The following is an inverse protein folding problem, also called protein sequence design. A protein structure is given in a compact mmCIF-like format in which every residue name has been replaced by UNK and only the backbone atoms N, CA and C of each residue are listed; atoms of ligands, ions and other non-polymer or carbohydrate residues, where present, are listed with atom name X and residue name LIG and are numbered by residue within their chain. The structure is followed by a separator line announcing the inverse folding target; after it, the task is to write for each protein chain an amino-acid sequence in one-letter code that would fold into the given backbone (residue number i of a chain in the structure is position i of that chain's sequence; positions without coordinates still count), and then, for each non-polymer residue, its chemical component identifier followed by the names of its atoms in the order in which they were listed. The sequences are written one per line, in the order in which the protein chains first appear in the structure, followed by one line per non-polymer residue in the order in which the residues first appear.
data_IF_622992857323
#
_entry.id   IF_622992857323
#
_cell.length_a   1.000
_cell.length_b   1.000
_cell.length_c   1.000
_cell.angle_alpha   90.00
_cell.angle_beta   90.00
_cell.angle_gamma   90.00
#
_symmetry.space_group_name_H-M   'P 1'
#
loop_
_entity.id
_entity.type
_entity.pdbx_description
1 polymer ?
#
# COMPACT_ATOMS: atom_id res chain seq x y z
N UNK A 1 -19.19 -35.54 58.86
CA UNK A 1 -18.94 -35.55 60.19
C UNK A 1 -17.61 -36.08 60.72
N UNK A 2 -16.57 -35.11 61.03
CA UNK A 2 -15.37 -35.51 62.43
C UNK A 2 -14.56 -36.82 61.74
N UNK A 3 -13.18 -36.65 61.82
CA UNK A 3 -12.30 -36.29 62.77
C UNK A 3 -11.49 -37.16 63.44
N UNK A 4 -10.27 -37.53 63.82
CA UNK A 4 -8.59 -36.68 63.29
C UNK A 4 -7.72 -37.29 63.99
N UNK A 5 -6.59 -37.73 63.51
CA UNK A 5 -5.35 -37.46 64.69
C UNK A 5 -4.46 -39.25 64.59
N UNK A 6 -3.75 -39.48 64.43
CA UNK A 6 -2.10 -39.05 64.25
C UNK A 6 -0.75 -39.43 64.44
N UNK A 7 0.01 -39.23 63.74
CA UNK A 7 1.48 -39.20 64.57
C UNK A 7 2.16 -40.89 64.39
N UNK A 8 3.38 -40.93 63.76
CA UNK A 8 4.33 -41.85 63.94
C UNK A 8 5.37 -41.52 62.82
N UNK A 9 6.45 -41.19 62.67
CA UNK A 9 7.55 -41.56 62.11
C UNK A 9 8.84 -41.97 62.76
N UNK A 10 9.74 -42.35 62.35
CA UNK A 10 10.94 -42.07 61.37
C UNK A 10 11.95 -42.93 60.66
N UNK A 11 12.33 -42.16 59.42
CA UNK A 11 13.39 -42.82 58.34
C UNK A 11 13.74 -44.13 58.26
N UNK A 12 13.85 -44.86 57.04
CA UNK A 12 14.97 -44.04 56.05
C UNK A 12 15.29 -44.96 54.96
N UNK A 13 15.62 -44.15 53.67
CA UNK A 13 16.35 -44.75 52.48
C UNK A 13 15.53 -45.39 51.64
N UNK A 14 15.83 -45.09 49.99
CA UNK A 14 16.47 -44.05 49.70
C UNK A 14 16.24 -44.21 47.49
N UNK A 15 16.09 -42.82 47.51
CA UNK A 15 15.78 -42.31 46.32
C UNK A 15 16.98 -42.25 45.59
N UNK A 16 17.07 -42.84 43.97
CA UNK A 16 18.10 -42.65 43.05
C UNK A 16 16.95 -41.64 42.09
N UNK A 17 17.48 -40.50 42.40
CA UNK A 17 17.10 -39.04 41.19
C UNK A 17 18.20 -39.37 39.52
N UNK A 18 18.01 -39.41 38.64
CA UNK A 18 18.54 -38.83 37.79
C UNK A 18 19.74 -37.39 37.71
N UNK A 19 20.71 -37.43 37.22
CA UNK A 19 21.48 -36.60 37.16
C UNK A 19 20.52 -35.11 37.05
N UNK A 20 20.92 -33.79 37.27
CA UNK A 20 20.55 -32.60 36.19
C UNK A 20 21.61 -32.35 36.22
N UNK A 21 21.73 -31.56 34.42
CA UNK A 21 23.31 -30.95 34.53
C UNK A 21 23.57 -29.53 35.15
N UNK A 22 24.77 -29.71 35.52
CA UNK A 22 25.41 -29.06 36.25
C UNK A 22 25.40 -27.39 35.76
N UNK A 23 24.45 -26.18 36.18
CA UNK A 23 24.33 -24.98 36.06
C UNK A 23 25.48 -24.31 35.43
N UNK A 24 25.66 -23.57 34.32
CA UNK A 24 25.60 -22.18 34.15
C UNK A 24 24.75 -21.17 34.49
N UNK A 25 25.03 -20.21 34.66
CA UNK A 25 23.97 -19.07 34.73
C UNK A 25 23.31 -18.80 33.42
N UNK A 26 21.88 -19.24 33.04
CA UNK A 26 20.73 -19.07 32.43
C UNK A 26 21.03 -17.66 32.64
N UNK A 27 21.84 -17.00 31.29
CA UNK A 27 21.44 -15.21 31.14
C UNK A 27 20.03 -15.38 30.75
N UNK A 28 18.94 -14.72 31.35
CA UNK A 28 18.20 -14.45 30.94
C UNK A 28 18.16 -13.88 29.78
N UNK A 29 17.82 -14.58 28.73
CA UNK A 29 17.43 -13.58 27.32
C UNK A 29 16.64 -12.30 27.65
N UNK A 30 17.07 -11.13 26.71
CA UNK A 30 16.78 -10.36 26.70
C UNK A 30 15.08 -10.37 27.13
N UNK A 31 14.43 -9.05 28.13
CA UNK A 31 13.25 -9.66 28.37
C UNK A 31 12.53 -8.71 27.41
N UNK A 32 11.57 -9.93 26.49
CA UNK A 32 10.65 -9.49 25.82
C UNK A 32 10.01 -7.96 26.14
N UNK A 33 10.39 -7.01 25.24
CA UNK A 33 10.46 -5.52 24.99
C UNK A 33 9.02 -5.15 24.57
N UNK A 34 7.39 -5.33 24.78
CA UNK A 34 6.17 -5.30 24.67
C UNK A 34 6.48 -4.37 23.85
N UNK A 35 5.82 -4.00 22.47
CA UNK A 35 6.09 -2.96 21.73
C UNK A 35 5.21 -1.86 22.49
N UNK A 36 5.71 -0.52 22.32
CA UNK A 36 5.06 -0.01 23.47
C UNK A 36 4.48 1.50 21.88
N UNK A 37 3.42 1.38 21.31
CA UNK A 37 2.85 2.03 20.36
C UNK A 37 3.35 3.45 20.32
N UNK A 38 4.33 4.32 19.61
CA UNK A 38 4.44 5.53 19.71
C UNK A 38 3.02 6.47 18.29
N UNK A 39 2.56 7.45 18.89
CA UNK A 39 1.78 7.85 17.85
C UNK A 39 2.80 9.47 17.87
N UNK A 40 3.27 9.48 16.71
CA UNK A 40 4.14 10.54 16.27
C UNK A 40 3.53 11.93 16.40
N UNK A 41 4.34 13.25 16.40
CA UNK A 41 3.15 14.18 16.39
C UNK A 41 2.81 14.81 15.00
N UNK A 42 1.49 15.29 15.17
CA UNK A 42 0.46 15.68 14.13
C UNK A 42 0.49 16.94 14.44
N UNK A 43 0.89 17.95 14.39
CA UNK A 43 0.06 19.71 14.76
C UNK A 43 -1.58 19.23 14.44
N UNK A 44 -2.35 18.52 13.20
CA UNK A 44 -3.50 18.45 13.07
C UNK A 44 -4.24 18.58 14.08
N UNK A 45 -3.74 17.09 15.11
CA UNK A 45 -4.79 16.43 16.19
C UNK A 45 -4.40 17.55 17.29
N UNK A 46 -3.51 18.85 17.56
CA UNK A 46 -3.17 19.19 18.71
C UNK A 46 -3.25 20.67 18.50
N UNK A 47 -3.99 21.42 17.52
CA UNK A 47 -3.44 23.09 17.00
C UNK A 47 -3.93 24.10 18.30
N UNK A 48 -5.21 23.08 18.80
CA UNK A 48 -5.51 23.52 20.01
C UNK A 48 -4.54 24.28 21.64
N UNK A 49 -3.08 23.50 21.17
CA UNK A 49 -1.83 23.26 22.34
C UNK A 49 -1.25 24.29 21.79
N UNK A 50 -0.60 24.31 20.46
CA UNK A 50 -0.14 25.48 19.33
C UNK A 50 -0.77 26.91 19.31
N UNK A 51 -1.36 27.39 19.59
CA UNK A 51 -2.11 28.54 19.07
C UNK A 51 -0.88 29.23 18.45
N UNK A 52 -1.64 29.76 17.76
CA UNK A 52 -0.32 30.80 16.21
C UNK A 52 -0.60 32.39 17.45
N UNK A 53 0.94 32.98 16.64
CA UNK A 53 1.24 34.22 17.52
C UNK A 53 0.65 35.33 16.16
N UNK A 54 0.73 34.68 15.20
CA UNK A 54 0.21 35.40 13.86
C UNK A 54 -0.47 35.01 12.92
N UNK A 55 -1.74 35.47 12.41
CA UNK A 55 -2.46 35.05 10.88
C UNK A 55 -1.85 34.34 10.29
N UNK A 56 -2.38 33.28 9.90
CA UNK A 56 -2.31 32.47 8.73
C UNK A 56 -2.00 32.96 7.54
N UNK A 57 -0.72 32.83 7.29
CA UNK A 57 -0.88 33.66 5.30
C UNK A 57 -1.52 32.81 4.45
N UNK A 58 -2.36 34.02 3.84
CA UNK A 58 -3.36 33.38 2.81
C UNK A 58 -1.96 32.67 1.90
N UNK A 59 -2.49 31.34 1.58
CA UNK A 59 -1.74 30.05 0.69
C UNK A 59 -2.51 30.16 -0.32
N UNK A 60 -3.60 31.07 -1.04
CA UNK A 60 -4.20 30.64 -2.37
C UNK A 60 -3.40 30.42 -3.28
N UNK A 61 -2.02 31.18 -3.80
CA UNK A 61 -1.07 30.80 -4.87
C UNK A 61 -0.80 29.14 -4.40
N UNK A 62 -0.66 28.69 -3.45
CA UNK A 62 -0.52 27.23 -3.44
C UNK A 62 -1.04 26.03 -3.87
N UNK A 63 -2.50 27.15 -3.21
CA UNK A 63 -3.19 26.13 -3.81
C UNK A 63 -3.93 25.95 -4.97
N UNK A 64 -4.05 27.32 -5.82
CA UNK A 64 -4.13 27.20 -6.98
C UNK A 64 -3.15 26.76 -8.04
N UNK A 65 -1.46 26.64 -7.02
CA UNK A 65 -0.36 25.48 -8.29
C UNK A 65 -0.70 23.72 -8.09
N UNK A 66 -1.01 23.66 -6.64
CA UNK A 66 -2.06 22.24 -6.54
C UNK A 66 -3.09 21.78 -7.12
N UNK A 67 -4.04 22.54 -7.70
CA UNK A 67 -5.21 22.89 -8.19
C UNK A 67 -4.93 22.23 -9.93
N UNK A 68 -3.92 23.25 -10.11
CA UNK A 68 -3.22 23.49 -11.52
C UNK A 68 -2.37 21.95 -11.82
N UNK A 69 -1.57 21.41 -11.11
CA UNK A 69 -0.66 20.28 -11.31
C UNK A 69 -1.64 19.13 -11.55
N UNK A 70 -2.73 18.88 -9.96
CA UNK A 70 -3.48 18.25 -10.57
C UNK A 70 -4.51 18.15 -11.90
N UNK A 71 -4.35 19.28 -12.23
CA UNK A 71 -5.51 19.00 -13.81
C UNK A 71 -4.31 18.64 -14.82
N UNK A 72 -3.19 18.62 -14.79
CA UNK A 72 -2.35 18.50 -15.66
C UNK A 72 -2.25 16.92 -15.36
N UNK A 73 -2.13 16.47 -14.67
CA UNK A 73 -2.22 15.25 -14.04
C UNK A 73 -3.61 14.06 -14.25
N UNK A 74 -4.52 14.62 -14.44
CA UNK A 74 -6.00 14.30 -14.71
C UNK A 74 -5.73 13.66 -16.09
N UNK A 75 -6.86 12.40 -16.23
CA UNK A 75 -6.41 11.63 -17.39
C UNK A 75 -7.57 13.00 -18.19
N UNK A 76 -7.62 12.96 -19.65
CA UNK A 76 -8.06 13.69 -20.63
C UNK A 76 -9.64 12.90 -21.23
N UNK A 77 -10.73 14.06 -21.13
CA UNK A 77 -11.57 13.14 -21.46
C UNK A 77 -11.96 12.02 -22.69
N UNK A 78 -10.81 12.01 -23.65
CA UNK A 78 -10.65 11.02 -24.72
C UNK A 78 -10.47 9.77 -24.06
N UNK A 79 -9.25 10.25 -22.85
CA UNK A 79 -8.57 8.34 -22.63
C UNK A 79 -9.43 8.43 -21.13
N UNK A 80 -10.42 9.07 -20.75
CA UNK A 80 -11.37 8.26 -19.45
C UNK A 80 -12.48 7.67 -20.73
N UNK A 81 -12.55 8.16 -21.75
CA UNK A 81 -13.95 7.54 -22.61
C UNK A 81 -13.20 5.95 -23.05
N UNK A 82 -12.25 6.14 -23.57
CA UNK A 82 -11.39 5.04 -24.23
C UNK A 82 -11.01 3.80 -22.80
N UNK A 83 -10.89 4.06 -22.05
CA UNK A 83 -10.27 3.00 -21.16
C UNK A 83 -12.24 2.56 -20.10
N UNK A 84 -13.30 3.47 -20.11
CA UNK A 84 -14.23 3.31 -19.93
C UNK A 84 -15.03 2.16 -20.52
N UNK A 85 -14.80 2.83 -22.29
CA UNK A 85 -15.20 1.60 -23.13
C UNK A 85 -14.85 0.60 -23.01
N UNK A 86 -13.34 0.17 -23.04
CA UNK A 86 -12.79 -1.55 -22.84
C UNK A 86 -13.32 -2.05 -21.68
N UNK A 87 -13.41 -1.14 -20.74
CA UNK A 87 -13.50 -1.72 -19.18
C UNK A 87 -15.05 -2.40 -19.16
N UNK A 88 -15.94 -1.38 -19.77
CA UNK A 88 -17.34 -2.08 -19.78
C UNK A 88 -17.74 -2.95 -20.80
N UNK A 89 -16.80 -3.46 -21.94
CA UNK A 89 -16.85 -4.24 -22.91
C UNK A 89 -15.62 -5.29 -22.09
N UNK A 90 -14.94 -5.31 -22.00
CA UNK A 90 -14.29 -6.70 -21.26
C UNK A 90 -15.54 -7.40 -19.81
N UNK A 91 -15.76 -6.59 -18.71
CA UNK A 91 -16.82 -7.10 -18.17
C UNK A 91 -17.86 -7.37 -18.53
N UNK A 92 -18.57 -6.55 -19.70
CA UNK A 92 -20.03 -7.44 -20.28
C UNK A 92 -19.45 -8.89 -20.88
N UNK A 93 -18.51 -9.49 -21.06
CA UNK A 93 -18.37 -10.81 -21.66
C UNK A 93 -17.60 -11.56 -20.21
N UNK A 94 -17.33 -11.12 -19.29
CA UNK A 94 -16.92 -11.88 -18.08
C UNK A 94 -18.14 -12.13 -17.42
N UNK A 95 -18.66 -10.86 -17.10
CA UNK A 95 -20.41 -11.03 -16.49
C UNK A 95 -21.41 -12.17 -17.19
N UNK A 96 -21.19 -12.45 -18.83
CA UNK A 96 -21.88 -13.36 -19.22
C UNK A 96 -20.95 -14.72 -18.85
N UNK A 97 -19.85 -14.90 -18.97
CA UNK A 97 -19.33 -16.16 -18.61
C UNK A 97 -19.59 -16.92 -16.92
N UNK A 98 -19.37 -16.12 -16.03
CA UNK A 98 -19.84 -15.70 -14.58
C UNK A 98 -21.08 -16.70 -14.81
N UNK A 99 -22.04 -15.91 -15.56
CA UNK A 99 -23.78 -16.59 -15.78
C UNK A 99 -23.67 -18.04 -16.48
N UNK A 100 -23.46 -18.01 -17.09
CA UNK A 100 -22.85 -19.63 -17.94
C UNK A 100 -21.68 -20.40 -17.76
N UNK A 101 -21.17 -20.80 -16.33
CA UNK A 101 -20.44 -21.40 -16.15
C UNK A 101 -20.22 -22.61 -17.15
N UNK A 102 -21.05 -23.42 -17.41
CA UNK A 102 -20.82 -24.70 -18.26
C UNK A 102 -20.40 -24.84 -19.57
N UNK A 103 -20.71 -23.09 -20.36
CA UNK A 103 -19.68 -22.77 -21.60
C UNK A 103 -18.37 -22.78 -21.52
N UNK A 104 -17.86 -22.61 -19.96
CA UNK A 104 -16.06 -22.46 -20.31
C UNK A 104 -15.73 -23.30 -19.16
N UNK A 105 -15.49 -24.65 -19.03
CA UNK A 105 -14.89 -25.60 -18.00
C UNK A 105 -13.32 -25.04 -17.55
N UNK A 106 -12.72 -24.46 -18.71
CA UNK A 106 -10.88 -24.95 -18.28
C UNK A 106 -10.86 -23.48 -17.28
N UNK A 107 -11.60 -22.79 -17.01
CA UNK A 107 -11.75 -21.37 -16.03
C UNK A 107 -13.13 -20.91 -15.54
N UNK A 108 -13.81 -21.95 -14.53
CA UNK A 108 -15.03 -21.21 -14.20
C UNK A 108 -14.87 -20.24 -13.04
N UNK A 109 -15.02 -18.90 -14.24
CA UNK A 109 -15.23 -17.40 -12.95
C UNK A 109 -16.15 -17.37 -11.56
N UNK A 110 -16.01 -17.17 -10.77
CA UNK A 110 -17.22 -17.05 -9.03
C UNK A 110 -17.47 -15.58 -9.30
N UNK A 111 -16.52 -14.86 -9.58
CA UNK A 111 -16.90 -13.25 -9.67
C UNK A 111 -15.72 -12.31 -10.33
N UNK A 112 -16.12 -11.03 -10.54
CA UNK A 112 -15.14 -10.30 -11.52
C UNK A 112 -15.50 -8.86 -10.44
N UNK A 113 -14.26 -8.19 -10.21
CA UNK A 113 -14.08 -6.89 -9.70
C UNK A 113 -13.43 -5.79 -10.34
N UNK A 114 -13.93 -4.36 -10.69
CA UNK A 114 -13.02 -3.42 -11.22
C UNK A 114 -12.56 -3.23 -9.43
N UNK A 115 -10.56 -2.86 -9.83
CA UNK A 115 -10.05 -2.28 -8.83
C UNK A 115 -9.50 -1.53 -9.13
N UNK A 116 -8.32 -1.46 -8.29
CA UNK A 116 -6.75 -0.28 -8.92
C UNK A 116 -7.42 1.63 -9.25
N UNK A 117 -6.37 1.74 -9.62
CA UNK A 117 -6.82 3.29 -10.08
C UNK A 117 -7.95 3.70 -10.99
N UNK A 118 -8.29 2.81 -11.85
CA UNK A 118 -10.11 3.25 -12.29
C UNK A 118 -10.94 3.04 -11.22
N UNK A 119 -11.27 2.34 -10.89
CA UNK A 119 -12.51 2.23 -9.96
C UNK A 119 -12.44 2.98 -8.52
N UNK A 120 -10.91 3.52 -8.66
CA UNK A 120 -10.95 4.50 -6.92
C UNK A 120 -11.16 5.81 -8.01
N UNK A 121 -11.08 6.14 -9.24
CA UNK A 121 -11.09 7.61 -9.77
C UNK A 121 -10.20 8.15 -9.78
N UNK A 122 -8.38 7.44 -9.43
CA UNK A 122 -7.39 8.24 -9.11
C UNK A 122 -6.06 7.75 -10.11
N UNK A 123 -6.86 7.44 -11.30
CA UNK A 123 -5.54 7.74 -12.80
C UNK A 123 -4.94 8.69 -12.79
N UNK A 124 -3.75 8.99 -13.46
CA UNK A 124 -2.72 9.44 -14.00
C UNK A 124 -3.10 9.98 -15.90
N UNK A 125 -2.99 10.95 -16.13
CA UNK A 125 -3.08 11.21 -17.32
C UNK A 125 -1.45 10.42 -18.43
N UNK A 126 -1.58 10.12 -19.18
CA UNK A 126 -0.42 8.68 -19.82
C UNK A 126 -0.39 8.02 -19.63
N UNK A 127 -1.31 6.92 -18.50
CA UNK A 127 -0.96 5.89 -17.94
C UNK A 127 -2.46 5.29 -17.77
N UNK A 128 -3.17 5.12 -19.31
CA UNK A 128 -4.49 4.57 -19.41
C UNK A 128 -4.80 2.90 -18.61
N UNK A 129 -4.76 2.89 -17.85
CA UNK A 129 -4.70 1.45 -17.39
C UNK A 129 -5.78 0.97 -16.66
N UNK A 130 -6.57 0.75 -16.66
CA UNK A 130 -7.00 -0.29 -15.72
C UNK A 130 -7.15 -1.42 -14.95
N UNK A 131 -7.55 -1.75 -13.87
CA UNK A 131 -7.53 -3.41 -13.24
C UNK A 131 -8.65 -4.05 -13.17
N UNK A 132 -8.98 -5.07 -13.62
CA UNK A 132 -10.16 -6.03 -12.79
C UNK A 132 -9.42 -7.48 -12.34
N UNK A 133 -9.81 -7.57 -11.01
CA UNK A 133 -9.86 -8.96 -10.33
C UNK A 133 -10.80 -9.85 -11.00
N UNK A 134 -10.04 -11.39 -11.05
CA UNK A 134 -10.96 -12.31 -12.09
C UNK A 134 -10.75 -13.43 -11.08
N UNK A 135 -11.42 -13.80 -9.75
CA UNK A 135 -11.87 -14.72 -9.58
C UNK A 135 -12.03 -16.06 -9.98
N UNK A 136 -11.54 -16.94 -10.03
CA UNK A 136 -11.97 -18.68 -10.47
C UNK A 136 -12.16 -19.22 -9.27
N UNK A 137 -13.05 -20.33 -9.36
CA UNK A 137 -13.95 -21.44 -8.71
C UNK A 137 -12.54 -23.01 -8.93
N UNK A 138 -11.40 -22.86 -10.13
CA UNK A 138 -10.78 -23.48 -10.10
C UNK A 138 -9.36 -23.08 -9.94
N UNK A 139 -8.58 -24.33 -9.86
CA UNK A 139 -7.24 -23.67 -9.98
C UNK A 139 -6.86 -22.89 -10.97
N UNK A 140 -5.73 -21.73 -10.71
CA UNK A 140 -5.31 -20.96 -11.92
C UNK A 140 -4.20 -21.38 -12.52
N UNK A 141 -4.39 -22.41 -13.61
CA UNK A 141 -3.16 -22.80 -14.51
C UNK A 141 -2.44 -21.77 -15.43
N UNK A 142 -1.73 -21.73 -15.50
CA UNK A 142 -1.15 -20.96 -16.51
C UNK A 142 -1.73 -20.91 -17.73
N UNK A 143 -2.23 -21.96 -18.53
CA UNK A 143 -2.76 -22.52 -19.54
C UNK A 143 -4.54 -21.84 -19.56
N UNK A 144 -5.03 -22.33 -18.21
CA UNK A 144 -6.40 -21.55 -18.03
C UNK A 144 -6.57 -20.44 -17.93
N UNK A 145 -5.23 -19.52 -17.78
CA UNK A 145 -5.27 -18.32 -17.76
C UNK A 145 -5.35 -18.00 -19.45
N UNK A 146 -4.50 -18.41 -19.87
CA UNK A 146 -4.21 -18.44 -21.42
C UNK A 146 -5.67 -18.25 -22.30
N UNK A 147 -5.61 -19.69 -22.27
CA UNK A 147 -7.28 -20.04 -23.25
C UNK A 147 -8.28 -18.66 -22.95
N UNK A 148 -8.86 -18.63 -20.92
CA UNK A 148 -9.86 -17.64 -20.73
C UNK A 148 -9.74 -16.29 -21.40
N UNK A 149 -8.42 -15.57 -21.08
CA UNK A 149 -7.79 -14.32 -21.98
C UNK A 149 -8.01 -14.60 -23.53
N UNK A 150 -8.02 -15.62 -24.67
CA UNK A 150 -8.22 -15.40 -25.53
C UNK A 150 -9.80 -15.73 -26.23
N UNK A 151 -10.71 -16.28 -25.01
CA UNK A 151 -11.60 -16.66 -25.63
C UNK A 151 -12.77 -15.26 -25.00
N UNK A 152 -12.09 -14.36 -24.35
CA UNK A 152 -12.72 -13.16 -23.95
C UNK A 152 -12.53 -12.59 -25.31
N UNK A 153 -10.80 -12.15 -25.74
CA UNK A 153 -10.79 -11.54 -27.42
C UNK A 153 -11.70 -11.70 -28.36
N UNK A 154 -11.08 -13.12 -28.33
CA UNK A 154 -12.53 -13.63 -29.49
C UNK A 154 -14.00 -13.35 -29.49
N UNK A 155 -14.60 -13.55 -28.09
CA UNK A 155 -15.47 -12.83 -28.00
C UNK A 155 -16.13 -11.40 -28.17
N UNK A 156 -15.19 -10.49 -27.36
CA UNK A 156 -14.54 -8.83 -28.12
C UNK A 156 -14.99 -8.78 -29.80
N UNK A 157 -13.99 -9.71 -30.50
CA UNK A 157 -13.98 -9.59 -31.88
C UNK A 157 -15.29 -9.83 -32.58
N UNK A 158 -15.85 -10.76 -31.81
CA UNK A 158 -17.46 -10.90 -32.43
C UNK A 158 -18.85 -10.40 -32.57
N UNK A 159 -18.38 -9.24 -31.16
CA UNK A 159 -19.17 -8.20 -30.71
C UNK A 159 -18.38 -6.84 -32.23
N UNK A 160 -17.67 -6.71 -32.02
CA UNK A 160 -16.85 -5.36 -32.64
C UNK A 160 -16.03 -6.19 -33.91
N UNK A 161 -15.80 -6.17 -34.64
CA UNK A 161 -14.85 -6.87 -35.52
C UNK A 161 -13.63 -5.91 -35.94
N UNK A 162 -14.54 -4.61 -35.76
CA UNK A 162 -13.41 -3.66 -36.55
C UNK A 162 -12.66 -3.26 -35.52
N UNK A 163 -12.58 -3.74 -34.11
CA UNK A 163 -11.54 -3.03 -33.36
C UNK A 163 -10.59 -4.00 -33.44
N UNK A 164 -9.14 -3.57 -33.07
CA UNK A 164 -8.24 -4.18 -33.30
C UNK A 164 -7.52 -4.42 -31.46
N UNK A 165 -7.54 -5.57 -30.96
CA UNK A 165 -7.64 -5.69 -29.57
C UNK A 165 -6.29 -7.23 -29.32
N UNK A 166 -4.95 -6.52 -28.99
CA UNK A 166 -4.13 -7.39 -28.29
C UNK A 166 -4.00 -7.91 -26.95
N UNK A 167 -4.10 -9.34 -26.64
CA UNK A 167 -4.00 -9.89 -25.82
C UNK A 167 -3.21 -10.55 -25.39
N UNK A 168 -1.96 -10.25 -24.23
CA UNK A 168 -0.71 -11.19 -23.93
C UNK A 168 -0.91 -11.87 -22.04
N UNK A 169 -0.59 -12.30 -22.33
CA UNK A 169 -0.63 -13.29 -20.72
C UNK A 169 0.33 -12.68 -20.00
N UNK A 170 0.88 -12.94 -18.49
CA UNK A 170 2.11 -12.75 -17.81
C UNK A 170 1.33 -13.36 -16.64
N UNK A 171 2.70 -12.96 -15.43
CA UNK A 171 2.47 -13.37 -14.14
C UNK A 171 1.45 -12.63 -13.49
N UNK A 172 0.72 -12.42 -13.48
CA UNK A 172 -0.59 -11.86 -12.79
C UNK A 172 -2.02 -12.05 -13.51
N UNK A 173 -1.64 -12.82 -14.93
CA UNK A 173 -3.09 -13.42 -15.28
C UNK A 173 -2.40 -12.66 -16.91
N UNK A 174 -3.21 -11.58 -17.38
CA UNK A 174 -3.51 -11.11 -18.63
C UNK A 174 -3.95 -9.63 -18.90
N UNK A 175 -3.28 -9.39 -19.92
CA UNK A 175 -3.57 -7.87 -20.04
C UNK A 175 -4.46 -7.83 -21.88
N UNK A 176 -5.60 -6.93 -21.54
CA UNK A 176 -6.38 -6.65 -22.70
C UNK A 176 -5.67 -5.15 -23.61
N UNK A 177 -6.01 -5.15 -24.36
CA UNK A 177 -4.88 -3.76 -24.84
C UNK A 177 -5.70 -3.28 -26.17
N UNK A 178 -6.61 -2.16 -26.32
CA UNK A 178 -6.43 -1.37 -27.60
C UNK A 178 -5.51 -0.45 -28.12
N UNK A 179 -6.00 0.47 -28.60
CA UNK A 179 -4.63 1.31 -29.56
C UNK A 179 -4.85 2.53 -28.10
N UNK A 180 -5.83 2.58 -27.31
CA UNK A 180 -5.77 3.82 -26.38
C UNK A 180 -5.87 3.90 -25.08
N UNK A 181 -6.08 2.25 -24.86
CA UNK A 181 -6.26 1.54 -23.62
C UNK A 181 -5.62 0.46 -23.29
N UNK A 182 -5.26 -0.04 -21.78
CA UNK A 182 -5.38 -1.61 -21.54
C UNK A 182 -5.81 -1.46 -20.43
N UNK A 183 -6.42 -2.81 -20.55
CA UNK A 183 -7.38 -3.40 -18.90
C UNK A 183 -6.35 -4.66 -18.26
N UNK A 184 -6.16 -4.71 -17.03
CA UNK A 184 -5.07 -5.76 -16.68
C UNK A 184 -6.37 -6.56 -16.15
N UNK A 185 -6.47 -7.57 -16.35
CA UNK A 185 -7.05 -8.97 -15.63
C UNK A 185 -6.47 -9.43 -14.11
N UNK A 186 -6.48 -9.52 -13.47
CA UNK A 186 -5.86 -9.65 -11.81
C UNK A 186 -6.36 -10.70 -11.81
N UNK A 187 -5.70 -12.18 -11.83
CA UNK A 187 -6.29 -13.78 -11.89
C UNK A 187 -6.18 -14.08 -10.30
N UNK A 188 -7.25 -14.40 -9.80
CA UNK A 188 -7.05 -15.01 -8.16
C UNK A 188 -8.32 -16.22 -8.16
N UNK A 189 -8.07 -17.09 -7.45
CA UNK A 189 -9.01 -18.43 -6.84
C UNK A 189 -9.47 -17.69 -5.80
N UNK A 190 -10.53 -18.56 -5.10
CA UNK A 190 -11.08 -19.01 -4.27
C UNK A 190 -10.39 -19.01 -2.61
N UNK A 191 -10.76 -19.06 -1.72
CA UNK A 191 -9.45 -18.92 -0.57
C UNK A 191 -9.13 -20.86 -0.47
N UNK A 192 -10.27 -21.10 -0.36
CA UNK A 192 -10.03 -22.88 0.06
C UNK A 192 -8.91 -23.50 -1.23
N UNK A 193 -8.91 -22.95 -2.54
CA UNK A 193 -7.77 -23.18 -3.32
C UNK A 193 -6.32 -22.77 -3.03
N UNK A 194 -6.21 -21.69 -2.50
CA UNK A 194 -5.08 -21.20 -2.19
C UNK A 194 -4.06 -22.37 -1.62
N UNK A 195 -4.71 -22.94 -0.19
CA UNK A 195 -3.93 -24.07 -0.13
C UNK A 195 -3.48 -25.36 -1.14
N UNK A 196 -3.85 -25.32 -2.08
CA UNK A 196 -3.85 -26.60 -3.07
C UNK A 196 -2.88 -26.59 -4.20
N UNK A 197 -2.61 -25.05 -4.23
CA UNK A 197 -1.40 -25.03 -5.31
C UNK A 197 0.04 -25.74 -5.48
N UNK A 198 -0.12 -25.63 -6.47
CA UNK A 198 1.64 -26.71 -7.05
C UNK A 198 2.33 -24.89 -7.82
N UNK A 199 3.37 -25.19 -7.31
CA UNK A 199 4.04 -23.87 -7.94
C UNK A 199 4.34 -23.62 -9.15
N UNK A 200 4.49 -25.24 -9.85
CA UNK A 200 5.01 -25.78 -11.12
C UNK A 200 3.78 -25.15 -12.14
N UNK A 201 2.85 -25.41 -11.83
CA UNK A 201 1.26 -25.05 -12.52
C UNK A 201 0.58 -24.34 -12.57
N UNK A 202 0.79 -23.55 -11.03
CA UNK A 202 -0.38 -22.49 -10.87
C UNK A 202 0.45 -21.17 -10.93
N UNK A 203 -0.36 -19.68 -11.34
CA UNK A 203 0.25 -18.77 -10.48
C UNK A 203 0.73 -18.87 -9.05
N UNK A 204 1.29 -18.24 -9.24
CA UNK A 204 2.33 -17.54 -7.59
C UNK A 204 0.83 -17.70 -6.92
N UNK A 205 1.24 -17.90 -5.74
CA UNK A 205 -0.38 -17.30 -4.22
C UNK A 205 0.07 -16.16 -3.91
N UNK A 206 1.51 -15.71 -3.88
CA UNK A 206 1.66 -14.38 -3.38
C UNK A 206 0.82 -13.34 -4.43
N UNK A 207 0.87 -13.10 -5.12
CA UNK A 207 0.38 -12.71 -6.44
C UNK A 207 -1.09 -12.81 -6.33
N UNK A 208 -1.64 -13.57 -6.13
CA UNK A 208 -2.72 -13.82 -6.26
C UNK A 208 -3.76 -13.46 -4.55
N UNK A 209 -3.47 -13.46 -3.46
CA UNK A 209 -3.51 -12.55 -2.26
C UNK A 209 -3.27 -11.43 -2.53
N UNK A 210 -2.51 -10.60 -3.34
CA UNK A 210 -2.16 -9.17 -3.25
C UNK A 210 -3.34 -8.84 -4.39
N UNK A 211 -4.17 -9.59 -5.10
CA UNK A 211 -5.14 -9.54 -5.86
C UNK A 211 -6.62 -9.42 -4.99
N UNK A 212 -6.92 -10.76 -4.28
CA UNK A 212 -7.67 -10.73 -3.05
C UNK A 212 -7.92 -9.11 -2.34
N UNK A 213 -6.04 -8.53 -1.71
CA UNK A 213 -6.80 -7.38 -1.07
C UNK A 213 -6.36 -6.26 -1.70
N UNK A 214 -6.34 -6.40 -3.10
CA UNK A 214 -6.70 -4.93 -4.29
C UNK A 214 -8.54 -5.11 -4.19
N UNK A 215 -9.04 -6.38 -3.80
CA UNK A 215 -10.55 -6.18 -3.78
C UNK A 215 -10.72 -5.66 -2.76
N UNK A 216 -10.42 -6.16 -1.53
CA UNK A 216 -10.90 -5.55 -0.33
C UNK A 216 -10.15 -3.33 0.06
N UNK A 217 -9.13 -3.83 -0.78
CA UNK A 217 -9.12 -1.68 -1.16
C UNK A 217 -9.55 -1.39 -1.78
N UNK A 218 -10.13 -1.97 -2.73
CA UNK A 218 -11.34 -0.91 -3.61
C UNK A 218 -12.28 -0.62 -2.93
N UNK A 219 -12.71 -1.66 -1.89
CA UNK A 219 -14.15 -1.77 -1.32
C UNK A 219 -14.20 -0.69 0.03
N UNK A 220 -13.13 -1.15 0.92
CA UNK A 220 -12.61 0.43 1.46
C UNK A 220 -12.56 1.92 0.81
N UNK A 221 -11.56 1.63 -0.07
CA UNK A 221 -12.00 3.11 -1.09
C UNK A 221 -13.19 3.54 -1.42
N UNK A 222 -14.06 2.70 -1.57
CA UNK A 222 -15.53 3.42 -1.94
C UNK A 222 -16.47 4.03 -0.93
N UNK A 223 -16.37 2.85 0.11
CA UNK A 223 -17.13 2.81 1.51
C UNK A 223 -16.26 4.61 2.47
N UNK A 224 -15.35 4.43 2.49
CA UNK A 224 -14.55 5.66 3.24
C UNK A 224 -13.88 6.98 2.70
N UNK A 225 -13.44 6.98 1.30
CA UNK A 225 -12.70 7.62 0.40
C UNK A 225 -13.52 8.52 -0.83
N UNK A 226 -15.02 8.81 -0.50
CA UNK A 226 -15.34 9.25 -1.49
C UNK A 226 -15.36 10.66 -1.99
N UNK A 227 -14.93 12.08 -1.14
CA UNK A 227 -14.37 13.09 -0.58
C UNK A 227 -13.62 13.15 -1.64
N UNK A 228 -14.00 14.28 -2.88
CA UNK A 228 -13.27 14.42 -3.97
C UNK A 228 -11.55 14.71 -3.72
N UNK A 229 -11.34 15.45 -2.50
CA UNK A 229 -10.31 16.39 -2.48
C UNK A 229 -9.01 14.85 -2.15
N UNK A 230 -9.51 14.15 -1.90
CA UNK A 230 -8.84 12.82 -1.80
C UNK A 230 -8.24 11.94 -2.75
N UNK A 231 -9.50 12.08 -3.58
CA UNK A 231 -8.48 11.82 -5.28
C UNK A 231 -7.32 12.44 -5.55
N UNK A 232 -7.70 13.97 -5.52
CA UNK A 232 -6.43 15.25 -5.57
C UNK A 232 -5.09 14.68 -5.21
N UNK A 233 -5.36 14.24 -3.71
CA UNK A 233 -4.14 14.46 -3.29
C UNK A 233 -3.27 13.01 -3.40
N UNK A 234 -3.85 11.85 -4.11
CA UNK A 234 -3.52 10.83 -4.02
C UNK A 234 -2.81 10.88 -5.26
N UNK A 235 -3.31 11.68 -6.42
CA UNK A 235 -2.86 11.87 -7.92
C UNK A 235 -1.28 12.80 -7.29
N UNK A 236 -1.38 13.93 -6.76
CA UNK A 236 -0.30 14.86 -6.46
C UNK A 236 0.79 14.32 -5.69
N UNK A 237 0.28 13.11 -4.72
CA UNK A 237 0.92 11.83 -3.71
C UNK A 237 1.81 10.78 -5.14
N UNK A 238 1.61 11.04 -5.83
CA UNK A 238 2.17 9.59 -6.83
C UNK A 238 2.92 10.39 -7.88
N UNK A 239 2.06 11.52 -8.22
CA UNK A 239 3.55 12.40 -8.87
C UNK A 239 4.56 12.88 -8.30
N UNK A 240 4.55 13.08 -6.78
CA UNK A 240 5.19 13.75 -6.11
C UNK A 240 6.25 12.14 -6.04
N UNK A 241 5.93 10.84 -5.69
CA UNK A 241 6.80 9.81 -5.29
C UNK A 241 7.62 9.83 -6.99
N UNK A 242 6.50 9.44 -7.99
CA UNK A 242 7.61 9.33 -9.53
C UNK A 242 8.93 10.11 -9.80
N UNK A 243 8.94 11.65 -9.20
CA UNK A 243 9.55 12.63 -8.81
C UNK A 243 10.53 12.45 -7.96
N UNK A 244 9.94 12.56 -7.26
CA UNK A 244 11.24 11.98 -5.99
C UNK A 244 11.74 10.50 -5.32
N UNK A 245 12.39 10.11 -6.06
CA UNK A 245 12.92 8.71 -5.68
C UNK A 245 12.86 8.03 -4.48
N UNK A 246 13.47 8.95 -3.43
CA UNK A 246 13.22 8.95 -1.63
C UNK A 246 11.92 8.20 -1.54
N UNK A 247 10.90 8.50 -1.99
CA UNK A 247 9.62 8.17 -2.19
C UNK A 247 8.81 6.90 -2.49
N UNK A 248 9.89 6.42 -3.67
CA UNK A 248 9.52 5.04 -3.98
C UNK A 248 9.08 3.89 -2.98
N UNK A 249 9.38 3.93 -2.05
CA UNK A 249 8.76 2.69 -0.83
C UNK A 249 7.25 2.94 -0.99
N UNK A 250 6.64 3.81 -1.41
CA UNK A 250 5.59 4.20 -1.16
C UNK A 250 4.60 3.68 -1.63
N UNK A 251 3.79 2.28 -1.51
CA UNK A 251 3.39 1.96 -2.10
C UNK A 251 1.85 2.47 -2.72
N UNK A 252 1.11 2.08 -3.46
CA UNK A 252 0.01 2.90 -4.09
C UNK A 252 -1.05 2.57 -2.86
N UNK A 253 -0.98 1.65 -1.95
CA UNK A 253 -1.98 1.52 -0.91
C UNK A 253 -1.76 2.22 0.47
N UNK A 254 -0.16 2.37 0.58
CA UNK A 254 0.25 3.82 1.26
C UNK A 254 -0.23 4.92 1.51
N UNK A 255 -0.19 5.12 -0.18
CA UNK A 255 -0.26 6.82 -0.82
C UNK A 255 -2.22 6.63 -0.18
N UNK A 256 -3.03 5.49 -0.62
CA UNK A 256 -4.29 5.69 -1.17
C UNK A 256 -4.71 6.18 0.62
N UNK A 257 -4.09 5.20 1.65
CA UNK A 257 -4.18 5.44 3.36
C UNK A 257 -3.44 6.90 3.92
N UNK A 258 -2.85 6.98 3.51
CA UNK A 258 -1.90 8.38 3.78
C UNK A 258 -2.87 9.50 3.50
N UNK A 259 -3.50 9.72 2.38
CA UNK A 259 -4.36 10.81 1.49
C UNK A 259 -5.95 10.99 2.56
N UNK A 260 -6.01 9.81 2.82
CA UNK A 260 -7.24 9.68 3.76
C UNK A 260 -6.97 10.24 5.04
N UNK A 261 -6.11 9.59 5.37
CA UNK A 261 -5.49 10.07 6.79
C UNK A 261 -5.42 11.48 7.07
N UNK A 262 -4.48 12.69 6.09
CA UNK A 262 -4.13 13.62 6.22
C UNK A 262 -5.50 14.54 5.88
N UNK A 263 -6.60 13.90 4.76
CA UNK A 263 -7.93 14.91 5.29
C UNK A 263 -8.50 14.60 5.97
N UNK A 264 -9.16 13.00 6.37
CA UNK A 264 -10.22 12.85 7.29
C UNK A 264 -10.01 13.04 8.78
N UNK A 265 -8.54 12.48 9.42
CA UNK A 265 -8.19 12.24 10.49
C UNK A 265 -7.99 13.43 11.24
N UNK A 266 -8.94 14.18 11.84
CA UNK A 266 -8.41 15.66 12.55
C UNK A 266 -10.02 16.06 12.95
N UNK A 267 -9.39 16.29 14.44
CA UNK A 267 -10.51 17.13 15.48
C UNK A 267 -11.72 17.69 14.64
N UNK A 268 -12.05 18.15 13.90
CA UNK A 268 -12.56 19.32 13.21
C UNK A 268 -14.03 18.26 12.64
N UNK A 269 -13.53 16.76 12.30
CA UNK A 269 -14.37 15.97 11.01
C UNK A 269 -14.74 16.05 9.92
N UNK A 270 -13.90 17.35 9.61
CA UNK A 270 -14.00 18.05 8.33
C UNK A 270 -13.17 17.88 7.35
N UNK A 271 -13.08 17.57 5.78
CA UNK A 271 -12.51 17.50 5.30
C UNK A 271 -10.93 18.55 5.49
N UNK A 272 -9.91 18.51 5.27
CA UNK A 272 -8.99 19.52 5.08
C UNK A 272 -9.13 20.18 3.99
N UNK A 273 -8.82 21.55 3.83
CA UNK A 273 -7.96 22.04 2.18
C UNK A 273 -7.10 21.56 1.87
N UNK A 274 -7.12 21.20 0.70
CA UNK A 274 -6.16 20.62 -0.13
C UNK A 274 -4.54 20.96 -0.13
N UNK A 275 -4.19 22.23 0.36
CA UNK A 275 -3.10 22.87 0.78
C UNK A 275 -2.57 22.55 2.21
N UNK A 276 -3.60 22.33 3.46
CA UNK A 276 -3.17 22.08 4.22
C UNK A 276 -2.98 20.53 4.41
N UNK A 277 -3.89 19.76 3.59
CA UNK A 277 -3.26 18.17 3.46
C UNK A 277 -2.35 17.74 3.25
N UNK A 278 -1.98 18.62 1.88
CA UNK A 278 -0.68 18.65 1.14
C UNK A 278 0.58 18.61 2.21
N UNK A 279 0.60 19.57 2.88
CA UNK A 279 1.83 20.10 3.90
C UNK A 279 1.76 18.49 4.97
N UNK A 280 0.47 18.46 5.56
CA UNK A 280 0.53 17.48 6.63
C UNK A 280 1.17 16.57 6.00
N UNK A 281 0.90 15.71 5.03
CA UNK A 281 1.32 14.56 4.30
C UNK A 281 3.24 14.57 4.38
N UNK A 282 4.06 15.70 3.93
CA UNK A 282 5.13 15.97 4.20
C UNK A 282 5.69 16.26 6.12
N UNK A 283 5.12 17.19 6.26
CA UNK A 283 4.61 16.85 8.05
C UNK A 283 4.75 15.62 8.53
N UNK A 284 3.58 14.57 8.44
CA UNK A 284 3.33 13.02 9.14
C UNK A 284 5.19 12.66 8.83
N UNK A 285 4.86 12.34 7.38
CA UNK A 285 6.06 11.62 7.46
C UNK A 285 7.90 12.49 7.48
N UNK A 286 7.90 13.86 7.86
CA UNK A 286 8.79 14.08 8.32
C UNK A 286 8.80 13.87 10.43
N UNK A 287 7.58 14.11 11.09
CA UNK A 287 7.72 13.41 12.32
C UNK A 287 8.08 12.52 12.66
N UNK A 288 8.36 11.09 11.39
CA UNK A 288 8.60 9.80 11.53
C UNK A 288 7.29 9.02 11.48
N UNK A 289 6.17 9.43 11.01
CA UNK A 289 5.08 8.60 10.93
C UNK A 289 5.27 7.05 10.21
N UNK A 290 6.31 7.06 9.31
CA UNK A 290 6.61 5.69 9.01
C UNK A 290 7.68 4.77 9.89
N UNK A 291 8.06 5.42 10.83
CA UNK A 291 9.76 4.64 11.03
C UNK A 291 9.45 3.97 12.38
N UNK A 292 10.37 3.19 12.86
CA UNK A 292 10.26 2.14 13.51
C UNK A 292 10.04 2.96 15.03
N UNK A 293 8.43 1.91 15.96
CA UNK A 293 8.09 2.61 17.27
C UNK A 293 6.85 3.14 16.89
N UNK A 294 6.71 3.75 15.75
CA UNK A 294 5.09 4.25 14.86
C UNK A 294 4.12 3.79 15.27
N UNK A 295 2.94 3.45 15.37
CA UNK A 295 1.95 3.17 15.18
C UNK A 295 1.65 3.36 13.81
N UNK A 296 1.76 4.67 12.71
CA UNK A 296 1.60 4.50 11.45
C UNK A 296 0.20 4.24 11.32
N UNK A 297 0.17 3.96 10.51
CA UNK A 297 -1.77 3.74 9.53
C UNK A 297 -1.73 2.10 10.22
N UNK A 298 -2.77 1.91 10.49
CA UNK A 298 -3.09 0.52 10.67
C UNK A 298 -4.05 -0.17 9.60
N UNK A 299 -3.44 -0.90 9.00
CA UNK A 299 -4.64 -1.41 7.85
C UNK A 299 -5.91 -1.58 7.92
N UNK A 300 -7.01 -1.00 7.39
CA UNK A 300 -8.15 -1.62 7.74
C UNK A 300 -8.60 -2.30 6.87
N UNK A 301 -8.07 -3.22 5.53
CA UNK A 301 -8.58 -4.08 4.95
C UNK A 301 -7.80 -5.60 5.34
N UNK A 302 -6.61 -5.19 6.44
CA UNK A 302 -6.15 -6.69 7.14
C UNK A 302 -7.05 -6.83 8.38
N UNK A 303 -6.84 -8.15 9.29
CA UNK A 303 -7.21 -8.70 10.50
C UNK A 303 -6.12 -8.14 11.55
N UNK A 304 -6.29 -7.83 12.80
CA UNK A 304 -5.57 -7.59 13.52
C UNK A 304 -4.50 -6.23 12.94
N UNK A 305 -4.14 -5.88 13.96
CA UNK A 305 -3.24 -4.66 13.72
C UNK A 305 -2.07 -4.40 13.36
N UNK A 306 -2.16 -4.67 11.75
CA UNK A 306 -0.95 -4.90 10.90
C UNK A 306 -1.10 -3.14 10.52
N UNK A 307 0.84 -2.72 10.56
CA UNK A 307 1.10 -1.71 9.85
C UNK A 307 1.27 -1.24 8.69
N UNK A 308 0.99 -0.40 7.74
CA UNK A 308 1.19 -0.61 6.05
C UNK A 308 2.35 -0.17 6.36
N UNK A 309 3.27 0.48 7.16
CA UNK A 309 4.67 0.64 6.46
C UNK A 309 5.53 -0.20 7.21
N UNK A 310 5.18 -1.10 7.22
CA UNK A 310 6.13 -2.21 7.77
C UNK A 310 6.83 -2.95 6.54
N UNK A 311 5.67 -3.21 5.52
CA UNK A 311 6.15 -3.51 4.31
C UNK A 311 7.89 -2.78 3.94
N UNK A 312 8.14 -1.90 4.02
CA UNK A 312 9.29 -0.75 3.65
C UNK A 312 10.41 -1.72 4.93
N UNK A 313 11.67 -1.76 4.04
CA UNK A 313 12.73 -2.27 4.77
C UNK A 313 12.81 -0.65 6.01
N UNK A 314 14.01 -0.95 6.90
CA UNK A 314 14.27 -0.01 7.74
C UNK A 314 15.13 0.88 7.46
N UNK A 315 15.87 0.80 6.19
CA UNK A 315 16.45 1.72 5.18
C UNK A 315 15.13 2.40 4.55
N UNK A 316 14.49 1.89 3.78
CA UNK A 316 14.10 2.72 3.15
C UNK A 316 12.98 3.82 3.97
N UNK A 317 12.40 3.36 5.24
CA UNK A 317 11.68 3.68 6.38
C UNK A 317 12.34 5.30 6.72
N UNK A 318 13.80 5.32 6.80
CA UNK A 318 14.32 6.32 7.02
C UNK A 318 14.46 7.41 5.25
N UNK A 319 14.43 6.09 4.77
CA UNK A 319 14.55 7.46 3.33
C UNK A 319 13.41 7.99 2.81
N UNK A 320 12.20 7.56 3.58
CA UNK A 320 10.86 8.37 3.09
C UNK A 320 10.93 9.29 3.83
N UNK A 321 11.22 9.45 5.29
CA UNK A 321 11.78 10.15 6.20
C UNK A 321 12.42 11.30 6.11
N UNK A 322 13.93 11.37 5.82
CA UNK A 322 14.66 12.02 5.20
C UNK A 322 14.31 12.63 3.92
N UNK A 323 13.81 12.37 3.21
CA UNK A 323 12.98 12.92 2.07
C UNK A 323 12.04 13.60 2.28
N UNK A 324 10.80 13.53 2.78
CA UNK A 324 9.82 14.29 3.61
C UNK A 324 10.55 15.71 4.49
N UNK A 325 11.55 15.25 4.95
CA UNK A 325 12.06 16.26 5.83
C UNK A 325 12.35 17.54 5.16
N UNK A 326 13.44 17.28 4.18
CA UNK A 326 13.85 17.82 3.31
C UNK A 326 13.13 18.77 2.65
N UNK A 327 11.82 17.95 1.88
CA UNK A 327 10.97 19.08 0.96
C UNK A 327 10.03 19.31 1.77
N UNK A 328 9.68 19.12 3.10
CA UNK A 328 8.73 19.91 4.02
C UNK A 328 9.21 21.46 4.49
N UNK A 329 10.74 21.36 4.86
CA UNK A 329 11.87 22.50 4.73
C UNK A 329 11.75 23.73 2.88
N UNK A 330 11.91 22.65 2.20
CA UNK A 330 11.70 23.17 1.08
C UNK A 330 10.51 24.26 1.01
N UNK A 331 9.59 22.85 1.38
CA UNK A 331 8.31 23.73 1.38
C UNK A 331 7.57 25.25 2.16
N UNK A 332 8.57 25.56 3.15
CA UNK A 332 8.20 26.35 4.32
C UNK A 332 8.73 27.72 4.15
N UNK A 333 9.89 27.10 2.99
CA UNK A 333 10.65 28.53 2.16
C UNK A 333 10.00 29.02 0.99
N UNK A 334 8.91 28.71 0.29
CA UNK A 334 7.89 28.92 -0.70
C UNK A 334 8.05 28.15 -1.96
N UNK A 335 9.62 26.92 -1.84
CA UNK A 335 9.40 25.90 -2.51
C UNK A 335 8.41 25.53 -3.29
N UNK A 336 7.40 25.29 -3.35
CA UNK A 336 6.44 24.70 -3.59
C UNK A 336 5.95 24.33 -4.97
N UNK A 337 6.52 25.28 -6.00
CA UNK A 337 6.32 25.20 -7.32
C UNK A 337 7.28 23.95 -7.76
N UNK A 338 8.39 24.01 -7.26
CA UNK A 338 9.72 23.10 -7.37
C UNK A 338 9.17 21.81 -6.81
N UNK A 339 8.46 21.43 -6.19
CA UNK A 339 8.27 20.27 -5.53
C UNK A 339 6.76 19.52 -5.69
N UNK A 340 5.97 20.18 -7.03
CA UNK A 340 4.94 20.20 -7.51
C UNK A 340 5.25 19.94 -9.31
N UNK A 341 6.83 20.49 -9.62
CA UNK A 341 7.36 19.74 -10.70
C UNK A 341 6.68 21.15 -11.97
N UNK A 342 6.36 21.98 -10.93
CA UNK A 342 5.91 22.88 -11.97
C UNK A 342 7.37 23.59 -12.96
N UNK A 343 8.75 23.46 -11.27
CA UNK A 343 9.80 24.73 -12.28
C UNK A 343 10.99 23.50 -11.41
N UNK A 344 11.82 23.88 -11.96
CA UNK A 344 13.06 22.95 -11.50
C UNK A 344 13.02 21.05 -11.47
N UNK A 345 14.03 21.03 -11.00
CA UNK A 345 14.07 19.31 -10.79
C UNK A 345 13.81 19.05 -9.49
N UNK A 346 14.28 17.81 -9.87
CA UNK A 346 14.08 16.95 -8.26
C UNK A 346 15.68 16.81 -7.39
N UNK A 347 16.26 17.75 -8.01
CA UNK A 347 17.91 17.45 -7.06
C UNK A 347 17.63 18.04 -5.83
N UNK A 348 16.47 18.90 -5.84
CA UNK A 348 16.08 19.54 -4.01
C UNK A 348 15.87 18.66 -3.53
N UNK A 349 15.97 17.50 -3.28
CA UNK A 349 15.82 16.14 -2.16
C UNK A 349 17.37 16.22 -2.00
N UNK A 350 17.97 16.02 -2.67
CA UNK A 350 19.72 15.95 -2.45
C UNK A 350 20.78 16.42 -2.63
N UNK A 351 20.66 18.12 -2.86
CA UNK A 351 21.49 18.65 -3.67
C UNK A 351 20.57 20.24 -2.34
N UNK A 352 22.25 20.76 -1.62
CA UNK A 352 22.12 22.15 -1.10
C UNK A 352 21.14 23.05 -2.13
N UNK A 353 19.76 24.07 -1.67
CA UNK A 353 19.03 25.23 -2.10
C UNK A 353 18.87 25.83 -1.83
N UNK A 354 18.81 27.00 -2.49
CA UNK A 354 18.60 28.26 -1.52
C UNK A 354 17.41 28.84 -1.96
N UNK A 355 16.38 29.41 -0.62
CA UNK A 355 15.01 29.63 -0.79
C UNK A 355 14.81 30.94 -0.17
N UNK A 356 14.77 32.63 -0.48
CA UNK A 356 14.50 33.46 0.04
C UNK A 356 15.56 33.74 1.18
N UNK A 357 17.08 33.28 0.58
CA UNK A 357 18.51 33.72 1.06
C UNK A 357 18.34 32.93 2.03
N UNK A 358 17.44 31.61 2.15
CA UNK A 358 17.72 30.65 3.20
C UNK A 358 18.50 29.40 2.70
N UNK A 359 19.52 28.73 3.43
CA UNK A 359 20.04 27.72 2.67
C UNK A 359 19.38 26.49 3.50
N UNK A 360 18.57 25.37 2.37
CA UNK A 360 18.27 24.13 2.74
C UNK A 360 19.45 23.42 2.48
N UNK A 361 19.86 22.89 3.20
CA UNK A 361 20.77 21.28 3.12
C UNK A 361 19.54 20.18 3.22
N UNK A 362 20.12 19.14 2.42
CA UNK A 362 19.16 17.85 2.52
C UNK A 362 19.55 17.22 3.91
N UNK A 363 18.30 16.64 4.29
CA UNK A 363 18.41 15.52 5.56
C UNK A 363 19.22 14.44 5.02
N UNK A 364 20.07 13.83 5.85
CA UNK A 364 20.65 12.60 5.83
C UNK A 364 20.07 11.51 5.84
N UNK A 365 21.14 10.61 5.45
CA UNK A 365 20.32 9.01 6.46
C UNK A 365 20.92 8.74 7.34
N UNK A 366 20.26 8.33 7.89
CA UNK A 366 20.18 7.71 9.40
C UNK A 366 20.79 6.05 9.79
N UNK A 367 20.27 5.56 8.86
CA UNK A 367 19.91 4.30 8.49
C UNK A 367 21.47 3.35 8.84
N UNK A 368 21.53 2.88 9.98
CA UNK A 368 23.16 1.98 9.66
C UNK A 368 22.76 0.48 9.85
N UNK A 369 23.14 -0.38 8.60
CA UNK A 369 23.13 -1.57 8.79
C UNK A 369 23.61 -2.65 9.95
N UNK A 370 22.94 -3.31 10.68
CA UNK A 370 23.43 -3.57 11.80
C UNK A 370 24.46 -5.12 11.67
N UNK A 371 26.17 -4.58 12.34
CA UNK A 371 27.27 -5.64 11.87
C UNK A 371 26.94 -6.99 12.36
N UNK A 372 27.13 -7.59 11.52
CA UNK A 372 26.98 -9.44 11.51
C UNK A 372 28.03 -9.99 12.29
N UNK A 373 27.35 -10.35 13.38
CA UNK A 373 27.84 -10.76 14.19
C UNK A 373 28.24 -12.24 13.89
N UNK A 374 30.03 -12.64 13.96
CA UNK A 374 30.05 -14.33 13.90
C UNK A 374 29.78 -14.99 14.34
N UNK A 375 29.17 -15.52 13.91
CA UNK A 375 28.22 -17.37 14.59
C UNK A 375 26.83 -16.84 14.63
N UNK A 376 26.25 -16.08 14.12
CA UNK A 376 24.77 -16.36 14.26
C UNK A 376 24.38 -16.43 12.58
N UNK A 377 24.33 -17.97 11.74
CA UNK A 377 23.63 -18.22 10.86
C UNK A 377 22.45 -17.55 10.84
N UNK A 378 22.33 -16.81 9.18
CA UNK A 378 21.08 -16.59 9.13
C UNK A 378 20.58 -17.77 8.95
N UNK A 379 19.13 -17.84 9.61
CA UNK A 379 17.88 -18.18 9.74
C UNK A 379 17.17 -16.63 7.94
N UNK A 380 18.08 -17.01 7.28
CA UNK A 380 17.32 -17.04 6.00
C UNK A 380 15.90 -17.80 5.84
N UNK A 381 14.99 -17.43 5.27
CA UNK A 381 13.72 -18.77 4.94
C UNK A 381 12.81 -19.11 6.69
N UNK A 382 12.52 -18.07 7.79
CA UNK A 382 11.47 -17.77 7.96
C UNK A 382 10.12 -17.14 7.14
N UNK A 383 9.49 -17.71 6.81
CA UNK A 383 8.43 -18.05 6.12
C UNK A 383 7.60 -17.06 7.38
N UNK A 384 7.47 -15.64 7.60
CA UNK A 384 5.83 -15.51 8.08
C UNK A 384 4.70 -16.23 7.46
N UNK A 385 4.68 -16.74 7.61
CA UNK A 385 2.86 -17.64 7.42
C UNK A 385 2.03 -16.49 8.44
N UNK A 386 1.70 -15.57 8.05
CA UNK A 386 0.33 -14.93 8.34
C UNK A 386 -0.82 -15.65 7.87
N UNK A 387 -0.90 -15.94 9.11
CA UNK A 387 -2.28 -16.61 9.10
C UNK A 387 -3.62 -15.52 8.78
#
# INVERSE_FOLDING_TARGET
MRNMRGRGGPMRGGMMRPMAPIGGPFKPGPPFRAFIPHIPFDLVQCESTFPRTKTVSDEKVFTDCLLKRNNDLTPSSQEQASILALVTKIQGVMDSLVLTPSSFDPAQIEEVRQVGSFKKGTMMAGNNVADIVVMLKTLPTKEAVAVLGNKIVEDLRTQDPDEVLTMLTNDTGFEISSSDATVKCLITTIPPNLKKLDPELHLDGKVMQSHLAAIRHARWFEENAFHSSIKVLIRLLRDLKNRFKGFEPLTSWIIDLLSHYAIMNNPTRQPLPINVAFKRCLQLLSAGFFLPGSVGITDPCEQGTVRVHTVMTLEQQDMVCFTAQTLLRVLTHGGFKQILGMEGNSSIATEMSVWEGVVVTPSDKAYEKPEKREGEEEDEDGDMETQ
#
